data_IF_724728453184
#
_entry.id   IF_724728453184
#
_cell.length_a   1.000
_cell.length_b   1.000
_cell.length_c   1.000
_cell.angle_alpha   90.00
_cell.angle_beta   90.00
_cell.angle_gamma   90.00
#
_symmetry.space_group_name_H-M   'P 1'
#
loop_
_entity.id
_entity.type
_entity.pdbx_description
1 polymer ?
#
# COMPACT_ATOMS: atom_id res chain seq x y z
N UNK A 1 21.03 -23.64 -19.75
CA UNK A 1 22.38 -22.94 -18.79
C UNK A 1 22.40 -23.43 -18.12
N UNK A 2 23.51 -24.11 -17.45
CA UNK A 2 23.75 -25.18 -16.38
C UNK A 2 23.59 -24.22 -15.16
N UNK A 3 23.28 -24.97 -14.27
CA UNK A 3 23.47 -24.70 -12.68
C UNK A 3 24.21 -23.35 -12.13
N UNK A 4 24.93 -23.75 -12.77
CA UNK A 4 26.49 -22.72 -12.73
C UNK A 4 26.27 -21.63 -13.18
N UNK A 5 26.28 -21.38 -14.78
CA UNK A 5 26.01 -20.16 -15.39
C UNK A 5 24.91 -19.25 -14.67
N UNK A 6 24.07 -19.92 -14.67
CA UNK A 6 22.64 -18.96 -13.57
C UNK A 6 23.39 -18.49 -12.48
N UNK A 7 24.08 -19.12 -11.69
CA UNK A 7 24.54 -18.19 -10.52
C UNK A 7 25.57 -17.35 -10.59
N UNK A 8 26.04 -17.27 -11.84
CA UNK A 8 27.53 -16.67 -12.42
C UNK A 8 26.35 -15.13 -12.82
N UNK A 9 25.64 -15.34 -13.81
CA UNK A 9 24.94 -14.41 -14.22
C UNK A 9 23.97 -13.74 -13.09
N UNK A 10 23.43 -14.54 -12.24
CA UNK A 10 22.54 -13.66 -11.22
C UNK A 10 23.34 -12.73 -10.22
N UNK A 11 24.82 -12.91 -9.79
CA UNK A 11 25.86 -12.82 -9.05
C UNK A 11 26.38 -11.20 -9.71
N UNK A 12 26.46 -11.57 -11.13
CA UNK A 12 27.03 -10.48 -12.20
C UNK A 12 25.72 -9.43 -12.56
N UNK A 13 24.31 -9.46 -12.16
CA UNK A 13 23.29 -8.20 -12.50
C UNK A 13 23.54 -8.03 -10.78
N UNK A 14 23.56 -8.96 -9.93
CA UNK A 14 23.65 -8.22 -8.47
C UNK A 14 24.08 -7.33 -7.98
N UNK A 15 25.91 -7.85 -8.71
CA UNK A 15 27.12 -6.94 -8.59
C UNK A 15 26.66 -5.60 -9.30
N UNK A 16 26.27 -5.51 -10.43
CA UNK A 16 26.19 -4.13 -11.88
C UNK A 16 25.03 -3.64 -10.86
N UNK A 17 23.77 -4.03 -9.68
CA UNK A 17 22.91 -3.36 -9.47
C UNK A 17 23.19 -2.52 -7.87
N UNK A 18 23.99 -2.94 -7.42
CA UNK A 18 24.91 -2.73 -6.39
C UNK A 18 25.34 -1.62 -6.77
N UNK A 19 26.52 -1.16 -7.72
CA UNK A 19 27.22 -0.59 -8.27
C UNK A 19 26.38 0.58 -8.93
N UNK A 20 25.85 -0.10 -9.98
CA UNK A 20 25.37 1.53 -10.88
C UNK A 20 24.21 2.09 -9.62
N UNK A 21 23.23 1.75 -8.54
CA UNK A 21 22.48 2.21 -7.70
C UNK A 21 23.27 3.00 -6.56
N UNK A 22 24.73 3.15 -6.30
CA UNK A 22 25.22 3.71 -5.52
C UNK A 22 25.53 5.50 -5.64
N UNK A 23 24.64 6.23 -4.81
CA UNK A 23 24.21 7.63 -4.57
C UNK A 23 25.45 8.28 -4.63
N UNK A 24 25.26 9.44 -5.73
CA UNK A 24 26.52 10.30 -5.83
C UNK A 24 25.51 11.51 -5.12
N UNK A 25 26.21 12.64 -4.25
CA UNK A 25 26.26 13.78 -3.69
C UNK A 25 26.45 14.66 -4.83
N UNK A 26 24.88 15.31 -5.15
CA UNK A 26 25.14 16.02 -6.56
C UNK A 26 24.85 17.37 -5.87
N UNK A 27 24.48 17.88 -5.10
CA UNK A 27 24.32 19.32 -4.22
C UNK A 27 23.87 19.02 -2.70
N UNK A 28 23.76 20.40 -2.56
CA UNK A 28 23.50 20.54 -0.89
C UNK A 28 22.38 21.95 -0.77
N UNK A 29 20.77 21.24 -0.34
CA UNK A 29 20.03 21.93 0.05
C UNK A 29 19.78 23.12 0.90
N UNK A 30 20.24 22.44 1.72
CA UNK A 30 20.14 23.19 2.96
C UNK A 30 21.61 22.91 4.49
N UNK A 31 22.21 23.96 4.84
CA UNK A 31 23.00 23.47 6.10
C UNK A 31 23.05 24.89 6.80
N UNK A 32 22.14 24.18 8.09
CA UNK A 32 22.26 25.16 8.77
C UNK A 32 22.34 24.25 10.25
N UNK A 33 22.87 25.41 11.22
CA UNK A 33 23.37 25.24 12.64
C UNK A 33 22.46 25.88 13.88
N UNK A 34 22.31 25.37 14.91
CA UNK A 34 21.49 25.83 15.90
C UNK A 34 22.46 27.02 16.67
N UNK A 35 21.93 27.27 17.34
CA UNK A 35 22.56 29.05 17.77
C UNK A 35 23.10 28.86 19.26
N UNK A 36 23.67 27.39 19.35
CA UNK A 36 24.50 26.87 20.42
C UNK A 36 25.92 26.45 19.58
N UNK A 37 25.86 26.42 17.85
CA UNK A 37 26.87 25.59 17.12
C UNK A 37 26.59 24.54 17.78
N UNK A 38 26.18 23.54 18.63
CA UNK A 38 26.10 22.18 18.79
C UNK A 38 25.45 21.30 18.10
N UNK A 39 24.33 21.33 17.04
CA UNK A 39 23.51 20.43 16.06
C UNK A 39 24.18 21.25 15.23
N UNK A 40 24.44 20.24 14.24
CA UNK A 40 23.91 20.19 12.31
C UNK A 40 23.53 19.76 11.67
N UNK A 41 22.17 20.62 10.85
CA UNK A 41 21.03 20.29 10.33
C UNK A 41 21.76 20.17 8.94
N UNK A 42 21.75 18.49 7.95
CA UNK A 42 22.25 19.15 6.55
C UNK A 42 21.03 17.86 5.89
N UNK A 43 21.16 18.65 4.45
CA UNK A 43 20.14 18.05 3.62
C UNK A 43 20.61 18.01 2.30
N UNK A 44 21.18 17.19 1.94
CA UNK A 44 22.01 17.12 0.45
C UNK A 44 20.78 16.53 -0.47
N UNK A 45 21.41 16.78 -1.97
CA UNK A 45 20.51 16.24 -2.84
C UNK A 45 21.90 15.24 -3.12
N UNK A 46 20.93 14.14 -4.02
CA UNK A 46 21.71 12.98 -4.48
C UNK A 46 21.20 12.74 -5.57
N UNK A 47 21.95 12.22 -6.15
CA UNK A 47 21.70 11.22 -7.67
C UNK A 47 21.73 9.93 -7.77
N UNK A 48 21.05 9.13 -7.90
CA UNK A 48 21.40 7.55 -8.44
C UNK A 48 21.09 7.10 -9.69
N UNK A 49 21.49 6.46 -10.51
CA UNK A 49 20.21 5.23 -11.21
C UNK A 49 19.56 4.91 -11.17
N UNK A 50 18.25 4.89 -11.56
CA UNK A 50 16.96 4.05 -11.01
C UNK A 50 16.68 3.36 -12.09
N UNK A 51 17.01 1.71 -12.05
CA UNK A 51 17.58 0.56 -12.76
C UNK A 51 16.11 -0.11 -13.16
N UNK A 52 14.87 0.59 -12.50
CA UNK A 52 13.65 0.06 -13.07
C UNK A 52 13.38 0.76 -14.45
N UNK A 53 13.35 2.23 -14.58
CA UNK A 53 13.18 3.07 -15.41
C UNK A 53 14.80 3.54 -16.34
N UNK A 54 15.67 3.06 -16.16
CA UNK A 54 17.24 3.21 -16.85
C UNK A 54 17.35 5.29 -16.70
N UNK A 55 17.01 5.74 -15.62
CA UNK A 55 16.99 6.91 -15.77
C UNK A 55 17.60 7.62 -14.55
N UNK A 56 18.28 8.22 -14.41
CA UNK A 56 18.97 9.24 -13.11
C UNK A 56 17.57 9.89 -12.24
N UNK A 57 17.37 9.37 -10.92
CA UNK A 57 16.86 9.74 -10.03
C UNK A 57 17.49 10.56 -8.68
N UNK A 58 16.90 11.81 -8.53
CA UNK A 58 17.50 13.01 -7.99
C UNK A 58 16.86 12.62 -6.61
N UNK A 59 17.03 12.51 -5.06
CA UNK A 59 16.15 12.46 -3.89
C UNK A 59 17.10 13.39 -2.94
N UNK A 60 16.55 13.40 -2.04
CA UNK A 60 16.90 14.29 -0.64
C UNK A 60 16.80 13.46 0.78
N UNK A 61 17.74 13.74 1.06
CA UNK A 61 17.23 12.80 3.11
C UNK A 61 18.24 13.73 4.03
N UNK A 62 17.41 14.39 4.98
CA UNK A 62 17.96 15.05 6.24
C UNK A 62 18.71 14.35 6.97
N UNK A 63 19.97 14.84 7.31
CA UNK A 63 21.00 14.57 8.61
C UNK A 63 20.90 15.62 9.74
N UNK A 64 20.70 15.22 11.38
CA UNK A 64 20.82 15.94 11.98
C UNK A 64 21.92 15.31 13.06
N UNK A 65 23.19 16.04 13.33
CA UNK A 65 24.43 15.62 13.30
C UNK A 65 25.34 16.84 14.80
N UNK A 66 25.71 15.51 16.46
CA UNK A 66 25.73 16.24 17.41
C UNK A 66 27.08 16.66 16.90
N UNK A 67 28.12 17.72 17.05
CA UNK A 67 28.87 18.69 16.65
C UNK A 67 29.80 18.37 18.14
N UNK A 68 28.93 17.95 19.60
CA UNK A 68 29.42 17.90 20.66
C UNK A 68 30.17 16.77 21.04
N UNK A 69 29.21 15.85 20.24
CA UNK A 69 29.27 14.29 21.07
C UNK A 69 30.13 13.68 19.86
N UNK A 70 30.22 14.17 18.36
CA UNK A 70 30.57 13.59 17.04
C UNK A 70 29.63 12.08 17.22
N UNK A 71 28.51 12.79 16.52
CA UNK A 71 27.79 11.55 16.69
C UNK A 71 26.62 11.90 16.01
N UNK A 72 26.25 11.36 14.66
CA UNK A 72 24.57 11.07 13.89
C UNK A 72 23.19 11.17 14.91
N UNK A 73 22.39 11.70 15.26
CA UNK A 73 21.59 12.18 16.14
C UNK A 73 20.25 10.93 15.09
N UNK A 74 20.01 11.73 13.91
CA UNK A 74 18.51 11.43 13.05
C UNK A 74 19.23 11.44 11.76
N UNK A 75 18.54 10.72 11.03
CA UNK A 75 18.21 10.11 9.18
C UNK A 75 17.03 10.67 9.11
N UNK A 76 16.74 10.92 8.07
CA UNK A 76 15.44 11.14 7.23
C UNK A 76 15.20 9.77 6.25
N UNK A 77 14.25 9.04 6.37
CA UNK A 77 13.82 8.84 4.89
C UNK A 77 14.37 8.99 3.67
N UNK A 78 14.64 8.82 2.60
CA UNK A 78 14.63 9.42 1.40
C UNK A 78 13.22 9.84 0.90
N UNK A 79 13.85 11.26 0.49
CA UNK A 79 12.49 11.94 -0.65
C UNK A 79 12.59 11.70 -1.74
N UNK A 80 12.48 11.46 -2.85
CA UNK A 80 12.56 11.53 -4.20
C UNK A 80 12.07 13.06 -4.86
N UNK A 81 12.81 13.91 -5.72
CA UNK A 81 12.55 15.07 -5.89
C UNK A 81 11.85 14.92 -7.49
N UNK A 82 10.78 15.87 -7.78
CA UNK A 82 10.06 16.03 -8.95
C UNK A 82 10.00 14.57 -9.26
N UNK A 83 8.96 13.90 -8.52
CA UNK A 83 7.81 12.74 -8.65
C UNK A 83 6.61 12.99 -7.56
N UNK A 84 5.80 12.78 -8.50
CA UNK A 84 4.15 12.45 -7.99
C UNK A 84 4.46 11.37 -7.44
N UNK A 85 4.51 11.54 -6.15
CA UNK A 85 4.34 10.69 -4.76
C UNK A 85 2.49 9.94 -4.25
N UNK A 86 2.79 9.26 -4.81
CA UNK A 86 0.85 8.51 -4.33
C UNK A 86 1.05 7.73 -2.92
N UNK A 87 2.21 7.29 -2.82
CA UNK A 87 2.04 6.57 -1.02
C UNK A 87 3.35 6.66 -0.80
N UNK A 88 3.34 6.91 0.53
CA UNK A 88 4.92 6.65 1.12
C UNK A 88 4.65 6.20 2.66
N UNK A 89 5.55 5.21 2.83
CA UNK A 89 5.21 4.73 4.43
C UNK A 89 6.57 4.19 4.92
N UNK A 90 7.49 4.40 5.97
CA UNK A 90 8.19 3.88 6.48
C UNK A 90 7.98 2.50 6.88
N UNK A 91 8.80 1.13 7.25
CA UNK A 91 8.89 0.67 7.92
C UNK A 91 8.56 0.81 9.45
N UNK A 92 8.03 -0.16 9.92
CA UNK A 92 8.02 -0.10 11.56
C UNK A 92 9.44 0.50 11.99
N UNK A 93 10.24 -0.45 11.88
CA UNK A 93 12.06 -0.19 12.46
C UNK A 93 12.69 0.71 11.45
N UNK A 94 12.25 1.43 10.52
CA UNK A 94 12.77 2.64 9.98
C UNK A 94 13.51 2.28 9.00
N UNK A 95 13.51 1.13 8.87
CA UNK A 95 14.84 0.47 8.02
C UNK A 95 14.59 0.78 6.32
N UNK A 96 13.33 0.15 6.29
CA UNK A 96 12.45 0.10 4.62
C UNK A 96 12.13 1.68 4.43
N UNK A 97 11.90 1.86 3.15
CA UNK A 97 10.77 3.15 2.89
C UNK A 97 10.18 2.45 1.90
N UNK A 98 8.92 2.21 2.06
CA UNK A 98 8.01 1.75 0.44
C UNK A 98 7.66 3.24 0.00
N UNK A 99 7.97 3.38 -1.64
CA UNK A 99 6.94 4.45 -2.35
C UNK A 99 6.53 3.98 -3.23
N UNK A 100 5.09 4.74 -3.63
CA UNK A 100 4.50 4.55 -4.95
C UNK A 100 4.58 6.52 -5.75
N UNK A 101 5.04 6.05 -6.88
CA UNK A 101 5.42 7.21 -8.15
C UNK A 101 4.06 7.47 -9.26
N UNK A 102 4.03 8.45 -9.13
CA UNK A 102 2.92 8.61 -10.70
C UNK A 102 4.01 9.23 -11.86
N UNK A 103 3.98 8.92 -13.19
CA UNK A 103 4.32 9.64 -13.96
C UNK A 103 3.20 9.39 -15.51
N UNK A 104 3.05 11.29 -15.97
CA UNK A 104 2.32 10.74 -17.14
C UNK A 104 3.12 10.61 -18.18
N UNK A 105 2.95 9.69 -18.90
CA UNK A 105 3.39 9.86 -20.37
C UNK A 105 2.55 9.53 -21.56
N UNK A 106 2.32 11.18 -21.97
CA UNK A 106 1.41 11.05 -23.14
C UNK A 106 -0.19 11.44 -21.85
N UNK A 107 -0.98 10.18 -23.00
CA UNK A 107 -2.40 9.80 -22.60
C UNK A 107 -2.30 8.78 -21.55
N UNK A 108 -1.00 8.08 -20.85
CA UNK A 108 -1.25 7.16 -19.85
C UNK A 108 -0.35 7.55 -18.62
N UNK A 109 -1.01 7.38 -17.84
CA UNK A 109 -0.25 7.27 -16.22
C UNK A 109 0.14 6.08 -15.89
N UNK A 110 1.49 5.74 -15.43
CA UNK A 110 2.11 5.17 -15.09
C UNK A 110 2.91 4.84 -13.60
N UNK A 111 2.62 4.15 -12.82
CA UNK A 111 2.86 3.49 -11.63
C UNK A 111 3.83 2.77 -11.50
N UNK A 112 4.91 3.44 -10.47
CA UNK A 112 5.98 2.79 -10.21
C UNK A 112 6.28 2.29 -8.39
N UNK A 113 6.13 1.25 -8.11
CA UNK A 113 6.04 1.12 -6.63
C UNK A 113 7.70 0.35 -6.63
N UNK A 114 8.27 1.32 -5.25
CA UNK A 114 9.25 1.20 -4.91
C UNK A 114 9.64 1.01 -3.53
N UNK A 115 10.35 0.05 -3.39
CA UNK A 115 10.97 -0.09 -1.73
C UNK A 115 12.84 -0.13 -1.62
N UNK A 116 12.72 0.85 -0.93
CA UNK A 116 14.25 1.63 -0.88
C UNK A 116 14.95 0.74 0.87
N UNK A 117 15.79 0.37 0.96
CA UNK A 117 16.74 0.17 1.82
C UNK A 117 17.94 1.75 2.07
N UNK A 118 18.03 1.95 3.27
CA UNK A 118 19.08 3.03 3.24
C UNK A 118 18.83 4.36 2.05
N UNK A 119 19.48 3.69 1.20
CA UNK A 119 19.54 4.58 -0.09
C UNK A 119 19.63 4.16 -1.23
N UNK A 120 19.30 2.45 -1.40
CA UNK A 120 19.34 2.30 -2.27
C UNK A 120 17.62 1.56 -2.66
N UNK A 121 17.30 1.66 -4.19
CA UNK A 121 16.07 1.07 -4.85
C UNK A 121 16.42 -0.52 -4.74
N UNK A 122 16.00 -1.46 -3.42
CA UNK A 122 16.68 -3.04 -3.53
C UNK A 122 15.64 -3.74 -4.30
N UNK A 123 14.23 -2.93 -4.78
CA UNK A 123 12.73 -3.62 -5.30
C UNK A 123 12.68 -2.49 -5.94
N UNK A 124 11.87 -2.67 -7.17
CA UNK A 124 10.45 -2.08 -7.95
C UNK A 124 10.58 -2.11 -9.07
N UNK A 125 8.91 -1.82 -9.98
CA UNK A 125 8.38 -2.40 -10.53
C UNK A 125 7.49 -1.36 -11.17
N UNK A 126 7.39 -1.53 -12.40
CA UNK A 126 5.83 -0.34 -13.13
C UNK A 126 4.03 -1.50 -12.47
N UNK A 127 3.59 -0.89 -12.08
CA UNK A 127 2.47 -1.82 -11.77
C UNK A 127 1.50 -1.53 -12.78
N UNK A 128 1.91 -1.13 -13.90
CA UNK A 128 0.85 -1.33 -15.09
C UNK A 128 1.03 -2.04 -16.06
N UNK A 129 2.28 -2.47 -15.84
CA UNK A 129 3.04 -3.68 -16.46
C UNK A 129 2.33 -5.28 -17.10
N UNK A 130 1.48 -5.02 -17.69
CA UNK A 130 1.09 -6.45 -18.10
C UNK A 130 1.77 -7.78 -18.00
N UNK A 131 3.01 -7.90 -17.94
CA UNK A 131 3.38 -9.28 -18.14
C UNK A 131 4.29 -9.16 -16.95
N UNK A 132 4.52 -8.51 -16.27
CA UNK A 132 5.06 -8.32 -14.89
C UNK A 132 4.39 -7.66 -14.05
N UNK A 133 3.09 -7.38 -13.93
CA UNK A 133 2.37 -6.71 -12.77
C UNK A 133 1.31 -7.44 -12.36
N UNK A 134 1.07 -8.44 -11.06
CA UNK A 134 -0.06 -9.14 -11.17
C UNK A 134 -1.37 -8.13 -10.75
N UNK A 135 -1.15 -7.06 -10.74
CA UNK A 135 -2.61 -6.23 -10.75
C UNK A 135 -2.67 -5.14 -10.84
N UNK A 136 -3.29 -4.37 -11.11
CA UNK A 136 -3.81 -3.48 -12.09
C UNK A 136 -3.21 -1.93 -11.29
N UNK A 137 -3.64 -0.69 -11.75
CA UNK A 137 -3.37 0.28 -10.59
C UNK A 137 -3.38 0.41 -9.48
N UNK A 138 -2.23 1.19 -8.79
CA UNK A 138 -2.29 0.74 -7.27
C UNK A 138 -3.33 2.38 -6.65
N UNK A 139 -3.97 2.11 -6.04
CA UNK A 139 -5.23 2.85 -5.37
C UNK A 139 -4.31 4.35 -4.69
N UNK A 140 -4.80 5.43 -4.90
CA UNK A 140 -4.57 6.48 -4.18
C UNK A 140 -4.57 6.60 -2.45
N UNK A 141 -4.20 7.11 -2.10
CA UNK A 141 -4.32 7.12 -0.35
C UNK A 141 -5.77 7.95 -0.40
N UNK A 142 -6.46 6.90 0.28
CA UNK A 142 -8.17 7.06 0.65
C UNK A 142 -7.86 6.66 2.12
N UNK A 143 -8.96 7.65 2.89
CA UNK A 143 -8.63 7.14 4.20
C UNK A 143 -9.60 5.97 4.50
N UNK A 144 -10.64 5.34 3.94
CA UNK A 144 -11.22 4.44 3.77
C UNK A 144 -11.28 3.03 3.06
N UNK A 145 -11.05 3.57 1.81
CA UNK A 145 -11.21 2.63 0.54
C UNK A 145 -9.89 2.15 0.05
N UNK A 146 -8.74 2.19 0.99
CA UNK A 146 -7.16 2.05 0.42
C UNK A 146 -6.57 1.60 1.53
N UNK A 147 -5.85 0.72 1.83
CA UNK A 147 -4.16 0.67 2.00
C UNK A 147 -3.09 0.42 1.94
N UNK A 148 -2.07 0.62 2.67
CA UNK A 148 -1.13 0.17 2.56
C UNK A 148 -0.13 0.41 3.49
N UNK A 149 0.18 -1.04 3.78
CA UNK A 149 0.64 -1.03 5.59
C UNK A 149 1.88 -2.03 5.45
N UNK A 150 3.04 -1.91 6.28
CA UNK A 150 3.93 -2.97 6.53
C UNK A 150 3.63 -3.77 7.87
N UNK A 151 4.11 -4.97 7.69
CA UNK A 151 3.74 -6.01 8.79
C UNK A 151 4.69 -5.13 9.98
N UNK A 152 4.42 -6.18 11.10
CA UNK A 152 4.95 -5.62 12.21
C UNK A 152 6.62 -5.87 12.46
N UNK A 153 6.97 -6.94 11.50
CA UNK A 153 8.30 -7.20 11.43
C UNK A 153 8.87 -6.87 10.29
N UNK A 154 8.46 -5.58 9.96
CA UNK A 154 9.17 -4.83 8.59
C UNK A 154 9.51 -5.91 7.75
N UNK A 155 8.85 -7.20 7.39
CA UNK A 155 8.98 -7.96 6.39
C UNK A 155 8.38 -7.87 5.04
N UNK A 156 7.04 -7.37 4.90
CA UNK A 156 5.74 -7.76 4.42
C UNK A 156 5.30 -6.09 3.96
N UNK A 157 4.65 -5.70 3.01
CA UNK A 157 3.70 -4.59 2.85
C UNK A 157 3.08 -5.35 2.11
N UNK A 158 1.39 -4.75 2.72
CA UNK A 158 0.03 -5.24 2.06
C UNK A 158 -0.31 -4.03 1.47
N UNK A 159 -0.92 -4.08 0.84
CA UNK A 159 -1.75 -3.16 -0.04
C UNK A 159 -2.87 -3.28 -0.89
N UNK A 160 -3.44 -2.38 -1.23
CA UNK A 160 -4.92 -2.69 -2.26
C UNK A 160 -4.48 -1.39 -3.78
N UNK A 161 -4.79 -2.81 -4.83
CA UNK A 161 -4.65 -2.28 -6.12
C UNK A 161 -5.86 -2.84 -7.35
N UNK A 162 -6.05 -2.13 -7.94
CA UNK A 162 -7.43 -2.54 -8.84
C UNK A 162 -7.01 -4.05 -9.47
N UNK A 163 -8.53 -5.01 -9.67
CA UNK A 163 -8.01 -6.26 -10.84
C UNK A 163 -7.52 -6.10 -12.01
N UNK A 164 -6.59 -6.80 -12.39
CA UNK A 164 -6.00 -6.13 -13.54
C UNK A 164 -7.25 -6.32 -14.66
N UNK A 165 -7.26 -5.87 -15.61
CA UNK A 165 -8.30 -5.83 -16.84
C UNK A 165 -7.90 -6.51 -18.15
N UNK A 166 -8.56 -7.67 -18.19
CA UNK A 166 -8.49 -8.48 -19.60
C UNK A 166 -8.56 -7.25 -20.53
N UNK A 167 -7.59 -7.52 -21.31
CA UNK A 167 -7.49 -6.58 -22.68
C UNK A 167 -8.94 -6.61 -23.51
N UNK A 168 -9.10 -5.16 -23.71
CA UNK A 168 -10.40 -4.82 -24.33
C UNK A 168 -10.16 -4.85 -25.85
N UNK A 169 -10.71 -5.77 -26.25
CA UNK A 169 -10.96 -5.42 -27.54
C UNK A 169 -11.85 -4.71 -28.42
N UNK A 170 -12.18 -4.75 -29.70
CA UNK A 170 -13.18 -3.56 -30.41
C UNK A 170 -14.14 -4.72 -30.84
N UNK A 171 -15.67 -3.72 -30.07
CA UNK A 171 -16.54 -4.16 -30.59
C UNK A 171 -16.91 -5.13 -31.99
N UNK A 172 -16.46 -4.45 -33.28
CA UNK A 172 -16.71 -4.75 -34.09
C UNK A 172 -15.72 -5.88 -34.63
N UNK A 173 -15.41 -6.61 -33.84
CA UNK A 173 -13.97 -8.05 -33.58
C UNK A 173 -14.54 -8.89 -32.29
N UNK A 174 -15.64 -8.39 -31.97
CA UNK A 174 -15.99 -9.35 -31.04
C UNK A 174 -16.34 -10.75 -30.84
N UNK A 175 -16.67 -11.06 -32.37
CA UNK A 175 -17.31 -11.95 -33.18
C UNK A 175 -16.63 -13.28 -32.80
N UNK A 176 -15.05 -13.13 -32.25
CA UNK A 176 -14.06 -14.11 -32.26
C UNK A 176 -13.74 -14.22 -30.66
N UNK A 177 -14.61 -14.57 -29.99
CA UNK A 177 -14.44 -15.12 -28.40
C UNK A 177 -13.38 -16.01 -28.32
N UNK A 178 -12.14 -16.03 -28.06
CA UNK A 178 -11.06 -16.77 -27.49
C UNK A 178 -11.20 -16.20 -26.36
N UNK A 179 -11.34 -16.76 -25.17
CA UNK A 179 -11.76 -16.77 -23.68
C UNK A 179 -10.46 -15.59 -22.78
N UNK A 180 -9.83 -15.09 -23.77
CA UNK A 180 -8.87 -14.29 -23.39
C UNK A 180 -9.00 -12.12 -23.31
N UNK A 181 -10.22 -11.69 -23.83
CA UNK A 181 -10.72 -10.81 -23.79
C UNK A 181 -11.69 -10.26 -23.35
N UNK A 182 -12.35 -8.88 -23.35
CA UNK A 182 -13.57 -8.54 -22.72
C UNK A 182 -13.76 -7.47 -24.25
N UNK A 183 -15.30 -7.26 -24.15
CA UNK A 183 -16.12 -6.45 -25.37
C UNK A 183 -15.47 -5.17 -24.61
N UNK A 184 -15.28 -4.07 -25.32
CA UNK A 184 -15.22 -2.68 -25.52
C UNK A 184 -16.69 -2.14 -24.45
N UNK A 185 -17.77 -2.75 -24.69
CA UNK A 185 -18.82 -2.12 -24.97
C UNK A 185 -19.22 -2.84 -23.66
N UNK A 186 -18.54 -3.56 -22.34
CA UNK A 186 -19.06 -4.28 -21.19
C UNK A 186 -19.19 -2.73 -20.74
N UNK A 187 -20.17 -2.87 -19.69
CA UNK A 187 -20.14 -1.14 -18.63
C UNK A 187 -19.16 -1.94 -17.19
N UNK A 188 -18.91 -1.01 -17.08
CA UNK A 188 -18.24 -1.20 -15.39
C UNK A 188 -18.40 0.34 -14.51
N UNK A 189 -19.66 -0.09 -13.71
CA UNK A 189 -19.21 0.87 -12.52
C UNK A 189 -17.73 1.66 -11.69
N UNK A 190 -17.67 2.72 -11.74
CA UNK A 190 -16.55 2.96 -10.63
C UNK A 190 -17.33 3.21 -9.24
N UNK A 191 -16.43 4.05 -8.38
CA UNK A 191 -16.66 4.01 -7.20
C UNK A 191 -17.23 5.86 -7.65
N UNK A 192 -17.15 6.17 -8.49
CA UNK A 192 -17.27 7.91 -8.05
C UNK A 192 -16.49 8.95 -7.60
N UNK A 193 -16.94 9.86 -7.33
CA UNK A 193 -16.46 10.45 -6.12
C UNK A 193 -14.68 11.39 -6.78
N UNK A 194 -13.36 10.69 -6.39
CA UNK A 194 -12.22 10.94 -6.56
C UNK A 194 -11.81 9.40 -6.73
N UNK A 195 -12.59 8.41 -7.42
CA UNK A 195 -12.46 7.11 -7.50
C UNK A 195 -12.98 6.31 -9.00
N UNK A 196 -13.15 7.68 -9.47
CA UNK A 196 -14.05 7.29 -11.11
C UNK A 196 -13.00 6.22 -12.09
N UNK A 197 -11.68 6.22 -11.77
CA UNK A 197 -10.51 5.28 -12.30
C UNK A 197 -10.67 3.72 -11.44
N UNK A 198 -11.27 3.82 -10.81
CA UNK A 198 -11.31 2.91 -9.65
C UNK A 198 -12.97 1.96 -9.92
N UNK A 199 -12.59 0.65 -9.73
CA UNK A 199 -13.80 -0.47 -9.92
C UNK A 199 -13.46 -1.35 -8.83
N UNK A 200 -12.30 -2.04 -8.57
CA UNK A 200 -12.19 -3.32 -7.74
C UNK A 200 -11.07 -3.03 -6.49
N UNK A 201 -11.29 -3.66 -5.59
CA UNK A 201 -9.73 -3.81 -4.68
C UNK A 201 -9.45 -5.10 -4.41
N UNK A 202 -8.60 -5.24 -4.96
CA UNK A 202 -7.49 -6.49 -4.94
C UNK A 202 -6.28 -6.31 -3.61
N UNK A 203 -6.41 -7.44 -2.73
CA UNK A 203 -5.18 -7.16 -1.58
C UNK A 203 -4.46 -7.67 -2.39
N UNK A 204 -2.84 -7.16 -2.26
CA UNK A 204 -1.92 -7.35 -2.80
C UNK A 204 -0.71 -7.57 -1.72
N UNK A 205 0.20 -8.67 -1.82
CA UNK A 205 1.41 -8.50 -0.64
C UNK A 205 2.60 -8.50 -1.22
N UNK A 206 3.52 -7.55 -0.55
CA UNK A 206 4.89 -7.86 -1.08
C UNK A 206 5.87 -8.46 -0.14
N UNK A 207 6.49 -9.49 -0.33
CA UNK A 207 7.36 -9.94 0.38
C UNK A 207 8.85 -9.59 0.27
N UNK A 208 9.74 -9.41 1.28
CA UNK A 208 10.99 -8.62 1.01
C UNK A 208 12.06 -10.24 0.98
N UNK A 209 11.38 -11.12 1.30
CA UNK A 209 12.60 -12.46 1.60
C UNK A 209 12.33 -12.63 -0.09
N UNK A 210 11.20 -13.05 -0.54
CA UNK A 210 11.24 -13.55 -1.91
C UNK A 210 11.70 -12.39 -2.92
N UNK A 211 11.40 -11.46 -3.02
CA UNK A 211 11.19 -9.97 -3.76
C UNK A 211 9.94 -10.13 -5.03
N UNK A 212 8.97 -10.81 -3.96
CA UNK A 212 7.92 -10.85 -5.26
C UNK A 212 6.62 -9.98 -4.90
N UNK A 213 5.51 -9.40 -5.45
CA UNK A 213 4.33 -9.07 -4.76
C UNK A 213 3.35 -10.47 -5.69
N UNK A 214 2.20 -10.96 -4.35
CA UNK A 214 1.41 -11.83 -4.71
C UNK A 214 0.29 -11.25 -4.84
N UNK A 215 -0.86 -11.46 -5.06
CA UNK A 215 -1.93 -11.69 -5.14
C UNK A 215 -2.29 -12.72 -3.80
N UNK A 216 -2.84 -12.52 -2.92
CA UNK A 216 -3.41 -13.43 -1.85
C UNK A 216 -4.85 -14.43 -2.91
N UNK A 217 -4.57 -15.53 -3.07
CA UNK A 217 -5.98 -16.51 -3.86
C UNK A 217 -7.12 -16.50 -3.00
N UNK A 218 -7.79 -16.67 -3.47
CA UNK A 218 -9.48 -16.59 -2.86
C UNK A 218 -10.00 -15.30 -2.47
N UNK A 219 -10.07 -14.59 -2.95
CA UNK A 219 -10.24 -13.49 -2.36
C UNK A 219 -12.11 -12.99 -2.96
N UNK A 220 -12.41 -13.11 -1.68
CA UNK A 220 -14.31 -12.55 -2.21
C UNK A 220 -14.11 -11.28 -3.54
N UNK A 221 -15.00 -11.84 -4.70
CA UNK A 221 -15.09 -11.20 -5.51
C UNK A 221 -16.29 -10.00 -5.41
N UNK A 222 -17.38 -10.35 -5.10
CA UNK A 222 -17.91 -9.11 -4.84
C UNK A 222 -17.64 -8.68 -3.89
N UNK A 223 -16.36 -8.06 -2.92
CA UNK A 223 -16.44 -7.28 -2.09
C UNK A 223 -15.08 -6.34 -2.66
N UNK A 224 -15.22 -5.26 -1.67
CA UNK A 224 -14.22 -4.31 -2.02
C UNK A 224 -13.47 -3.88 -0.91
N UNK A 225 -12.14 -4.09 -0.62
CA UNK A 225 -11.68 -4.11 0.38
C UNK A 225 -10.91 -3.36 0.44
N UNK A 226 -10.93 -2.15 1.88
CA UNK A 226 -10.64 -0.89 2.14
C UNK A 226 -9.58 -0.75 3.30
N UNK A 227 -10.10 -0.01 4.80
CA UNK A 227 -8.72 -0.13 5.50
C UNK A 227 -8.47 -1.51 6.16
N UNK A 228 -6.73 -1.46 6.61
CA UNK A 228 -6.31 -2.55 6.95
C UNK A 228 -5.61 -2.62 8.30
N UNK A 229 -5.44 -3.68 9.63
CA UNK A 229 -4.58 -3.67 10.38
C UNK A 229 -3.85 -4.80 10.36
N UNK A 230 -2.73 -5.01 10.68
CA UNK A 230 -1.94 -5.77 11.47
C UNK A 230 -2.14 -7.02 12.32
N UNK A 231 -2.31 -7.81 12.37
CA UNK A 231 -1.95 -8.66 13.61
C UNK A 231 -0.73 -8.72 14.58
N UNK A 232 -0.41 -9.02 15.42
CA UNK A 232 0.60 -9.61 16.13
C UNK A 232 1.37 -10.87 15.23
N UNK A 233 0.29 -11.86 14.87
CA UNK A 233 1.27 -12.60 13.75
C UNK A 233 1.30 -12.01 12.64
N UNK A 234 2.96 -11.67 11.74
CA UNK A 234 2.76 -11.25 10.84
C UNK A 234 2.33 -11.87 8.68
N UNK A 235 2.04 -13.00 9.35
CA UNK A 235 1.02 -13.99 8.52
C UNK A 235 -0.56 -13.51 8.55
N UNK A 236 -1.21 -12.61 8.86
CA UNK A 236 -2.07 -12.32 9.78
C UNK A 236 -2.55 -10.68 9.58
N UNK A 237 -3.68 -10.52 9.10
CA UNK A 237 -4.67 -9.06 9.15
C UNK A 237 -5.44 -9.12 9.21
N UNK A 238 -6.51 -7.58 9.60
CA UNK A 238 -7.77 -7.55 9.55
C UNK A 238 -7.86 -6.54 8.78
N UNK A 239 -9.11 -6.54 7.94
CA UNK A 239 -9.36 -5.40 6.78
C UNK A 239 -10.85 -5.17 6.60
N UNK A 240 -11.15 -4.40 6.57
CA UNK A 240 -12.50 -3.45 6.04
C UNK A 240 -12.65 -3.94 4.92
N UNK A 241 -14.16 -4.68 4.41
CA UNK A 241 -14.36 -4.88 3.28
C UNK A 241 -16.11 -4.34 2.75
N UNK A 242 -16.34 -3.90 2.26
CA UNK A 242 -17.59 -3.44 1.65
C UNK A 242 -18.22 -3.89 0.35
N UNK A 243 -19.73 -4.23 0.21
CA UNK A 243 -20.00 -4.70 -1.01
C UNK A 243 -20.02 -3.73 -2.03
N UNK A 244 -19.90 -4.11 -3.31
CA UNK A 244 -19.75 -3.79 -4.52
C UNK A 244 -21.02 -3.45 -5.20
N UNK A 245 -21.90 -4.46 -4.59
CA UNK A 245 -23.83 -4.25 -4.95
C UNK A 245 -24.32 -4.21 -3.93
N UNK A 246 -25.59 -3.40 -4.25
CA UNK A 246 -26.20 -2.53 -5.03
C UNK A 246 -25.58 -1.65 -6.30
N UNK A 247 -24.68 -0.59 -5.37
CA UNK A 247 -24.41 0.72 -5.87
C UNK A 247 -22.68 0.70 -5.29
N UNK A 248 -22.56 1.72 -5.71
CA UNK A 248 -20.90 1.94 -5.38
C UNK A 248 -20.64 3.09 -4.62
N UNK A 249 -21.10 4.29 -4.97
CA UNK A 249 -20.95 5.46 -4.89
C UNK A 249 -20.74 5.83 -3.16
N UNK A 250 -19.74 6.31 -2.49
CA UNK A 250 -19.85 6.76 -1.27
C UNK A 250 -18.58 6.05 -0.73
N UNK A 251 -17.51 5.49 -1.25
CA UNK A 251 -16.10 5.53 -0.45
C UNK A 251 -15.12 6.51 0.39
N UNK A 252 -15.24 8.06 -0.35
CA UNK A 252 -14.55 8.68 0.41
C UNK A 252 -15.82 9.34 1.63
N UNK A 253 -16.82 9.89 0.91
CA UNK A 253 -17.67 10.65 2.23
C UNK A 253 -18.56 10.02 2.90
N UNK A 254 -19.13 8.70 2.67
CA UNK A 254 -19.95 8.21 3.28
C UNK A 254 -19.68 6.77 4.40
N UNK A 255 -19.54 7.27 5.41
CA UNK A 255 -19.27 6.63 6.53
C UNK A 255 -19.95 5.86 7.40
N UNK A 256 -21.22 6.08 6.79
CA UNK A 256 -22.44 4.73 7.21
C UNK A 256 -23.35 4.28 6.26
N UNK A 257 -22.06 3.45 5.36
CA UNK A 257 -22.09 2.05 4.49
C UNK A 257 -21.98 1.01 5.68
N UNK A 258 -23.03 0.07 4.87
CA UNK A 258 -22.84 -1.92 5.76
C UNK A 258 -21.03 -2.20 5.32
N UNK A 259 -20.53 -2.49 6.55
CA UNK A 259 -19.16 -3.43 5.99
C UNK A 259 -18.98 -4.42 7.06
N UNK A 260 -18.27 -5.26 6.32
CA UNK A 260 -17.75 -6.65 7.38
C UNK A 260 -16.10 -6.62 7.74
N UNK A 261 -16.05 -7.04 9.10
CA UNK A 261 -14.56 -7.26 8.90
C UNK A 261 -13.82 -8.81 8.73
N UNK A 262 -12.90 -8.77 7.99
CA UNK A 262 -12.27 -10.06 7.69
C UNK A 262 -10.87 -10.44 8.29
N UNK A 263 -10.79 -11.22 8.75
CA UNK A 263 -9.19 -11.62 8.73
C UNK A 263 -8.78 -12.75 7.54
N UNK A 264 -7.28 -11.71 7.49
CA UNK A 264 -7.06 -12.45 6.20
C UNK A 264 -5.74 -13.18 6.79
N UNK A 265 -5.03 -14.84 6.10
CA UNK A 265 -3.83 -15.31 6.39
C UNK A 265 -3.57 -14.85 4.87
N UNK A 266 -2.04 -14.53 4.87
CA UNK A 266 -2.00 -14.51 3.50
C UNK A 266 -0.68 -16.18 2.88
N UNK A 267 -0.33 -16.43 3.88
CA UNK A 267 0.98 -17.50 4.05
C UNK A 267 0.13 -18.26 3.39
N UNK A 268 -1.40 -19.04 3.95
CA UNK A 268 -2.37 -20.22 3.80
C UNK A 268 -3.01 -19.60 2.95
N UNK A 269 -3.43 -18.75 2.24
CA UNK A 269 -4.52 -18.19 1.44
C UNK A 269 -6.05 -18.07 2.15
N UNK A 270 -6.12 -18.03 3.17
CA UNK A 270 -7.44 -18.08 4.16
C UNK A 270 -8.16 -16.61 4.61
N UNK A 271 -9.16 -16.71 4.30
CA UNK A 271 -10.39 -15.65 4.23
C UNK A 271 -11.22 -16.20 5.17
N UNK A 272 -11.84 -15.01 7.13
CA UNK A 272 -12.33 -15.51 6.87
C UNK A 272 -13.17 -13.92 7.82
N UNK A 273 -14.77 -14.31 7.81
CA UNK A 273 -15.99 -13.23 8.09
C UNK A 273 -15.79 -13.12 9.53
N UNK A 274 -15.49 -12.25 10.43
CA UNK A 274 -15.35 -11.82 11.57
C UNK A 274 -16.75 -11.53 12.03
N UNK A 275 -17.13 -10.30 11.47
CA UNK A 275 -18.64 -9.64 11.48
C UNK A 275 -19.54 -9.76 9.91
N UNK A 276 -20.99 -10.15 10.27
CA UNK A 276 -22.00 -9.73 8.97
C UNK A 276 -21.91 -8.16 8.55
N UNK A 277 -22.54 -7.80 7.08
CA UNK A 277 -22.98 -7.28 6.28
C UNK A 277 -24.06 -6.72 7.49
N UNK A 278 -24.30 -5.96 8.17
CA UNK A 278 -25.34 -6.07 8.64
C UNK A 278 -25.81 -4.07 8.91
N UNK A 279 -27.17 -4.34 10.18
CA UNK A 279 -27.15 -2.09 9.76
C UNK A 279 -25.96 -1.46 10.38
N UNK A 280 -24.22 -2.08 10.27
CA UNK A 280 -23.69 -1.29 11.12
C UNK A 280 -21.96 -1.23 9.81
N UNK A 281 -21.45 0.22 9.94
CA UNK A 281 -20.69 0.79 9.69
C UNK A 281 -19.23 0.61 10.61
N UNK A 282 -18.20 -0.44 10.20
CA UNK A 282 -17.03 -0.70 10.99
C UNK A 282 -16.00 -0.01 10.11
N UNK A 283 -15.40 0.49 10.91
CA UNK A 283 -14.17 1.22 10.61
C UNK A 283 -12.98 1.63 11.34
N UNK A 284 -11.52 2.07 10.56
CA UNK A 284 -10.61 2.09 11.43
C UNK A 284 -10.26 0.80 12.22
N UNK A 285 -9.92 -0.45 11.61
CA UNK A 285 -9.57 -1.71 13.15
C UNK A 285 -8.12 -1.16 13.52
N UNK A 286 -8.22 -1.29 14.36
CA UNK A 286 -6.44 -1.28 15.24
C UNK A 286 -6.18 -2.61 16.21
N UNK A 287 -4.90 -3.34 15.85
CA UNK A 287 -5.08 -4.42 16.39
C UNK A 287 -4.05 -3.80 17.81
N UNK A 288 -4.41 -4.26 19.03
CA UNK A 288 -3.71 -4.35 20.08
C UNK A 288 -2.79 -5.16 20.53
N UNK A 289 -1.26 -4.32 20.32
CA UNK A 289 -0.44 -4.90 20.73
C UNK A 289 0.22 -6.17 21.50
N UNK A 290 -0.47 -5.93 22.55
CA UNK A 290 -0.48 -6.81 23.97
C UNK A 290 -1.85 -7.93 24.14
N UNK A 291 -2.40 -8.07 22.86
CA UNK A 291 -3.47 -8.80 23.04
C UNK A 291 -3.83 -9.48 21.83
N UNK A 292 -3.29 -10.98 21.48
CA UNK A 292 -3.06 -11.42 20.46
C UNK A 292 -4.62 -11.97 19.53
N UNK A 293 -5.48 -11.83 20.17
CA UNK A 293 -7.12 -11.61 20.16
C UNK A 293 -7.68 -10.79 19.82
N UNK A 294 -7.46 -9.51 20.13
CA UNK A 294 -8.08 -8.35 20.13
C UNK A 294 -7.43 -7.40 19.13
N UNK A 295 -8.83 -6.61 18.93
CA UNK A 295 -8.57 -5.41 18.16
C UNK A 295 -9.64 -4.39 18.42
N UNK A 296 -9.62 -2.65 18.27
CA UNK A 296 -10.65 -1.91 18.87
C UNK A 296 -11.09 -1.62 16.66
N UNK A 297 -12.36 -0.92 16.76
CA UNK A 297 -12.71 -0.50 15.42
C UNK A 297 -13.81 0.51 15.92
N UNK A 298 -13.80 1.36 14.72
CA UNK A 298 -14.88 2.85 15.12
C UNK A 298 -16.28 2.04 14.27
N UNK A 299 -17.21 2.30 15.52
CA UNK A 299 -18.61 1.94 14.83
C UNK A 299 -19.44 2.77 14.90
N UNK A 300 -20.45 3.08 14.04
CA UNK A 300 -21.96 3.99 13.45
C UNK A 300 -23.02 2.69 12.95
N UNK A 301 -24.30 3.38 13.26
CA UNK A 301 -25.44 2.86 12.19
C UNK A 301 -25.49 3.38 10.88
N UNK A 302 -26.02 2.54 10.54
CA UNK A 302 -26.06 3.17 8.87
C UNK A 302 -27.05 3.95 8.54
N UNK A 303 -27.59 4.98 7.85
CA UNK A 303 -28.92 5.53 7.09
C UNK A 303 -28.59 6.27 7.63
N UNK A 304 -27.82 6.89 9.27
CA UNK A 304 -27.99 8.20 9.59
C UNK A 304 -27.14 9.04 8.94
N UNK A 305 -27.17 10.29 9.50
CA UNK A 305 -26.13 11.38 8.50
C UNK A 305 -24.84 11.61 8.34
N UNK A 306 -24.27 11.78 8.05
CA UNK A 306 -22.59 11.54 7.78
C UNK A 306 -21.77 12.17 9.00
N UNK A 307 -20.56 11.56 9.24
CA UNK A 307 -19.46 12.20 9.96
C UNK A 307 -20.25 11.86 11.53
N UNK A 308 -21.26 11.24 11.88
CA UNK A 308 -21.81 11.19 13.13
C UNK A 308 -20.90 10.76 14.18
N UNK A 309 -20.62 11.03 15.66
CA UNK A 309 -20.83 10.45 16.99
C UNK A 309 -20.51 8.73 16.18
N UNK A 310 -19.09 8.24 16.39
CA UNK A 310 -18.82 6.82 16.68
C UNK A 310 -18.56 6.01 18.00
N UNK A 311 -18.88 4.74 17.93
CA UNK A 311 -19.33 4.07 18.91
C UNK A 311 -17.53 3.33 19.09
N UNK A 312 -16.69 3.57 19.67
CA UNK A 312 -15.03 2.78 19.73
C UNK A 312 -15.81 1.32 20.68
N UNK A 313 -15.55 0.40 19.65
CA UNK A 313 -15.83 -1.11 19.94
C UNK A 313 -14.74 -2.03 20.15
N UNK A 314 -14.56 -2.90 21.16
CA UNK A 314 -13.43 -4.21 20.96
C UNK A 314 -13.66 -4.93 20.67
N UNK A 315 -13.12 -5.99 19.73
CA UNK A 315 -13.79 -7.43 19.30
C UNK A 315 -12.72 -8.88 19.33
N UNK A 316 -12.68 -9.45 19.82
CA UNK A 316 -12.19 -10.49 20.30
C UNK A 316 -12.58 -11.50 19.03
N UNK A 317 -11.03 -12.02 18.54
CA UNK A 317 -11.35 -12.86 16.92
C UNK A 317 -11.57 -13.93 17.03
N UNK A 318 -11.67 -14.56 18.35
CA UNK A 318 -11.94 -16.10 18.90
C UNK A 318 -13.11 -16.42 19.20
N UNK A 319 -13.43 -15.60 20.11
CA UNK A 319 -15.33 -15.51 20.94
C UNK A 319 -16.05 -14.99 19.66
N UNK A 320 -15.39 -14.24 18.74
CA UNK A 320 -16.79 -13.03 18.13
C UNK A 320 -17.33 -12.37 19.36
N UNK A 321 -16.84 -12.10 19.81
CA UNK A 321 -17.63 -11.21 21.03
C UNK A 321 -17.30 -9.42 20.49
N UNK A 322 -18.08 -8.51 20.71
CA UNK A 322 -18.16 -7.53 20.69
C UNK A 322 -18.35 -6.96 21.95
N UNK A 323 -17.19 -5.66 22.60
CA UNK A 323 -17.32 -4.97 24.06
C UNK A 323 -17.10 -3.60 23.27
N UNK A 324 -18.56 -2.69 23.63
CA UNK A 324 -18.45 -1.43 23.81
C UNK A 324 -17.58 -0.79 24.86
N UNK A 325 -16.41 0.22 24.32
CA UNK A 325 -15.21 0.50 25.08
C UNK A 325 -16.16 2.25 25.48
N UNK A 326 -16.49 2.74 24.40
CA UNK A 326 -17.28 4.47 24.37
C UNK A 326 -18.41 3.96 23.70
N UNK A 327 -19.26 4.03 23.77
CA UNK A 327 -20.77 4.50 23.10
C UNK A 327 -20.82 6.20 22.97
N UNK A 328 -21.87 6.35 22.11
CA UNK A 328 -22.37 7.54 21.18
C UNK A 328 -23.22 8.12 22.56
N UNK A 329 -22.85 9.48 22.62
CA UNK A 329 -24.10 10.34 23.18
C UNK A 329 -25.34 10.55 22.35
N UNK A 330 -26.37 10.05 21.99
CA UNK A 330 -27.15 10.50 21.26
C UNK A 330 -27.86 12.20 22.07
N UNK A 331 -27.67 13.01 21.34
CA UNK A 331 -28.44 14.63 21.66
C UNK A 331 -29.65 14.53 21.47
#
# INVERSE_FOLDING_TARGET
MTTTDNKILTSAIETYRHYAGQPTLSDIESCSQDSNDEILHLTPYFSTMDLVKLEDLTYTRSFTYSLKNRQLLFTSNITPINKNIVRRLASPDGQYLALVTKETKGEQDLYYVQIWHDEHLIFGYEANDTKISPHGKILPKNDYGSFFEWSPDSRRLVFTAEEKRKPLKSYFTADKLDDIGEPASTYRENWGEQMELFETSIVCIFDLDTKQVKLIENQPKDLYFGQCTWTTNPDEFILVAFRIEPYRLGLIFCENRPTALFKCNWRNNQWIQLTDFDQLCRLFPRYLPKKENEFVYLQTDIYRAHAQCKRLVLFNTETKQEKILIDRIDK
#
